data_IF_303291318384
#
_entry.id   IF_303291318384
#
_cell.length_a   1.000
_cell.length_b   1.000
_cell.length_c   1.000
_cell.angle_alpha   90.00
_cell.angle_beta   90.00
_cell.angle_gamma   90.00
#
_symmetry.space_group_name_H-M   'P 1'
#
loop_
_entity.id
_entity.type
_entity.pdbx_description
1 polymer ?
#
# COMPACT_ATOMS: atom_id res chain seq x y z
N UNK A 1 -25.65 -29.97 3.96
CA UNK A 1 -24.57 -29.75 4.71
C UNK A 1 -23.87 -28.60 3.94
N UNK A 2 -23.95 -27.26 4.24
CA UNK A 2 -23.73 -26.56 3.78
C UNK A 2 -22.47 -26.53 4.31
N UNK A 3 -21.44 -26.35 4.09
CA UNK A 3 -20.02 -25.35 4.65
C UNK A 3 -19.92 -24.31 5.23
N UNK A 4 -20.33 -24.13 6.47
CA UNK A 4 -20.18 -22.90 6.81
C UNK A 4 -18.54 -22.51 6.91
N UNK A 5 -18.44 -21.72 5.21
CA UNK A 5 -17.11 -21.09 5.49
C UNK A 5 -17.16 -20.09 6.31
N UNK A 6 -16.77 -19.89 7.57
CA UNK A 6 -16.07 -19.15 8.79
C UNK A 6 -15.22 -18.55 7.76
N UNK A 7 -15.81 -17.28 6.73
CA UNK A 7 -15.04 -15.99 6.54
C UNK A 7 -14.92 -15.38 8.05
N UNK A 8 -13.89 -16.16 8.96
CA UNK A 8 -12.77 -15.25 10.23
C UNK A 8 -13.00 -14.09 9.75
N UNK A 9 -13.74 -13.44 10.14
CA UNK A 9 -14.04 -11.40 10.44
C UNK A 9 -12.64 -11.52 11.63
N UNK A 10 -11.75 -11.38 11.69
CA UNK A 10 -10.46 -11.16 12.37
C UNK A 10 -10.61 -9.42 12.15
N UNK A 11 -11.43 -9.35 13.28
CA UNK A 11 -11.15 -8.64 14.45
C UNK A 11 -9.94 -7.86 14.66
N UNK A 12 -9.48 -7.59 13.37
CA UNK A 12 -8.43 -6.43 13.85
C UNK A 12 -8.62 -4.99 14.07
N UNK A 13 -8.19 -4.64 15.18
CA UNK A 13 -8.49 -3.26 15.30
C UNK A 13 -7.07 -2.52 14.97
N UNK A 14 -7.56 -1.19 14.13
CA UNK A 14 -6.56 -0.40 13.91
C UNK A 14 -6.46 0.77 15.01
N UNK A 15 -5.36 1.20 15.08
CA UNK A 15 -5.33 2.88 15.93
C UNK A 15 -5.94 4.42 15.30
N UNK A 16 -5.98 3.67 13.79
CA UNK A 16 -6.96 4.82 13.02
C UNK A 16 -7.37 4.05 12.12
N UNK A 17 -8.55 4.96 11.55
CA UNK A 17 -9.71 5.13 10.42
C UNK A 17 -9.06 5.23 9.20
N UNK A 18 -9.67 4.41 8.35
CA UNK A 18 -9.23 5.13 6.92
C UNK A 18 -9.13 6.46 6.22
N UNK A 19 -9.66 7.55 7.04
CA UNK A 19 -9.23 9.08 6.82
C UNK A 19 -8.28 9.21 7.08
N UNK A 20 -7.56 8.88 8.67
CA UNK A 20 -6.21 9.31 9.12
C UNK A 20 -5.52 8.62 8.21
N UNK A 21 -5.66 6.94 7.77
CA UNK A 21 -4.58 6.60 7.03
C UNK A 21 -4.51 7.42 5.58
N UNK A 22 -5.09 7.80 5.00
CA UNK A 22 -5.26 8.71 3.53
C UNK A 22 -4.61 10.39 3.87
N UNK A 23 -5.04 10.62 4.82
CA UNK A 23 -4.05 11.99 5.29
C UNK A 23 -2.46 11.89 5.67
N UNK A 24 -2.27 10.38 5.99
CA UNK A 24 -0.90 9.90 6.10
C UNK A 24 0.62 10.23 5.58
N UNK A 25 1.46 10.54 5.83
CA UNK A 25 2.17 10.74 4.90
C UNK A 25 2.81 9.79 4.14
N UNK A 26 2.61 8.78 4.33
CA UNK A 26 3.30 7.67 3.69
C UNK A 26 2.32 7.40 2.41
N UNK A 27 0.76 8.53 2.36
CA UNK A 27 -0.02 8.32 1.20
C UNK A 27 0.76 9.01 -0.08
N UNK A 28 1.99 10.01 0.07
CA UNK A 28 2.36 11.32 -0.39
C UNK A 28 3.21 10.60 -1.53
N UNK A 29 3.53 11.15 -3.04
CA UNK A 29 4.39 10.73 -3.83
C UNK A 29 5.40 10.38 -3.16
N UNK A 30 6.72 10.03 -3.81
CA UNK A 30 7.82 9.21 -3.23
C UNK A 30 8.88 10.65 -3.42
N UNK A 31 8.67 11.60 -4.38
CA UNK A 31 9.12 13.09 -4.23
C UNK A 31 8.57 14.07 -3.69
N UNK A 32 7.35 14.26 -2.56
CA UNK A 32 7.03 14.89 -1.86
C UNK A 32 8.09 14.94 -0.49
N UNK A 33 8.66 15.99 -0.52
CA UNK A 33 9.62 16.31 0.48
C UNK A 33 8.81 15.85 2.19
N UNK A 34 7.62 15.76 2.42
CA UNK A 34 7.11 15.10 3.50
C UNK A 34 6.53 13.60 3.14
N UNK A 35 6.92 13.04 2.50
CA UNK A 35 6.62 11.10 2.35
C UNK A 35 7.65 10.80 3.59
N UNK A 36 6.95 9.88 3.99
CA UNK A 36 8.00 8.99 5.00
C UNK A 36 7.09 7.71 5.12
N UNK A 37 8.37 6.66 4.92
CA UNK A 37 7.95 5.10 4.68
C UNK A 37 6.49 4.96 5.38
N UNK A 38 5.88 3.47 5.19
CA UNK A 38 5.30 2.99 5.70
C UNK A 38 5.42 1.93 7.44
N UNK A 39 4.85 2.14 8.08
CA UNK A 39 5.04 1.24 9.09
C UNK A 39 4.31 0.01 8.72
N UNK A 40 4.81 -0.75 9.99
CA UNK A 40 4.04 -2.44 9.83
C UNK A 40 2.60 -2.21 9.79
N UNK A 41 2.41 -2.11 11.03
CA UNK A 41 0.73 -1.55 10.95
C UNK A 41 -0.11 -0.89 10.24
N UNK A 42 0.49 -0.16 9.13
CA UNK A 42 -0.05 0.61 7.86
C UNK A 42 0.12 0.02 6.99
N UNK A 43 0.80 -1.22 6.95
CA UNK A 43 0.88 -2.42 5.61
C UNK A 43 0.09 -3.15 5.86
N UNK A 44 -0.52 -2.98 7.45
CA UNK A 44 -1.35 -4.22 7.95
C UNK A 44 -2.91 -3.70 7.74
N UNK A 45 -2.96 -2.42 7.40
CA UNK A 45 -4.18 -2.13 7.53
C UNK A 45 -4.59 -1.95 5.86
N UNK A 46 -3.83 -1.72 5.24
CA UNK A 46 -4.33 -1.73 3.77
C UNK A 46 -3.91 -2.64 3.46
N UNK A 47 -3.71 -3.83 3.66
CA UNK A 47 -3.34 -5.35 3.19
C UNK A 47 -4.96 -6.11 3.90
N UNK A 48 -5.44 -5.62 4.67
CA UNK A 48 -6.83 -5.54 5.01
C UNK A 48 -7.94 -5.19 4.56
N UNK A 49 -8.38 -4.05 4.46
CA UNK A 49 -8.37 -2.49 3.27
C UNK A 49 -8.94 -3.79 2.19
N UNK A 50 -7.54 -4.05 1.76
CA UNK A 50 -7.79 -4.84 0.50
C UNK A 50 -8.08 -6.26 0.41
N UNK A 51 -8.54 -6.66 1.56
CA UNK A 51 -9.20 -8.10 1.69
C UNK A 51 -8.00 -9.10 1.63
N UNK A 52 -6.77 -9.13 1.51
CA UNK A 52 -6.04 -9.81 0.87
C UNK A 52 -5.43 -10.55 1.96
N UNK A 53 -4.48 -12.08 2.06
CA UNK A 53 -4.30 -12.70 2.97
C UNK A 53 -3.01 -12.94 2.66
N UNK A 54 -1.64 -12.95 3.75
CA UNK A 54 -0.63 -12.66 3.54
C UNK A 54 0.07 -13.26 2.77
N UNK A 55 -0.62 -14.24 2.27
CA UNK A 55 0.19 -14.86 0.87
C UNK A 55 -0.42 -14.37 0.04
N UNK A 56 -1.88 -14.01 -0.53
CA UNK A 56 -2.01 -13.49 -1.36
C UNK A 56 -1.26 -11.76 -1.83
N UNK A 57 -0.66 -11.54 -0.60
CA UNK A 57 -0.31 -9.88 -0.70
C UNK A 57 1.60 -10.19 -1.08
N UNK A 58 1.63 -11.27 -0.43
CA UNK A 58 3.02 -11.76 -1.18
C UNK A 58 3.33 -12.31 -2.56
N UNK A 59 2.12 -12.88 -3.28
CA UNK A 59 1.73 -12.93 -4.62
C UNK A 59 1.67 -11.58 -5.42
N UNK A 60 0.46 -11.11 -4.73
CA UNK A 60 0.65 -9.52 -5.23
C UNK A 60 1.96 -8.55 -5.56
N UNK A 61 2.96 -8.69 -4.50
CA UNK A 61 3.94 -7.75 -4.82
C UNK A 61 5.25 -8.75 -5.59
N UNK A 62 4.66 -10.04 -6.12
CA UNK A 62 6.09 -11.09 -6.97
C UNK A 62 7.09 -10.89 -5.82
N UNK A 63 7.06 -11.34 -4.72
CA UNK A 63 8.31 -11.59 -3.66
C UNK A 63 7.51 -12.27 -2.78
N UNK A 64 8.13 -13.22 -2.79
CA UNK A 64 7.77 -14.48 -1.21
C UNK A 64 8.74 -14.38 -0.02
N UNK A 65 9.78 -13.45 -0.12
CA UNK A 65 10.64 -13.22 1.05
C UNK A 65 10.99 -11.85 1.72
N UNK A 66 9.71 -11.02 0.80
CA UNK A 66 9.89 -9.61 1.33
C UNK A 66 9.48 -9.38 2.55
N UNK A 67 8.04 -10.17 2.67
CA UNK A 67 7.50 -9.33 3.81
C UNK A 67 7.57 -10.11 5.26
N UNK A 68 8.91 -10.80 5.27
CA UNK A 68 9.41 -10.79 6.46
C UNK A 68 9.24 -9.60 7.66
N UNK A 69 8.12 -9.45 8.12
CA UNK A 69 7.91 -8.59 9.20
C UNK A 69 7.08 -7.25 8.48
N UNK A 70 6.59 -6.99 7.67
CA UNK A 70 5.99 -6.09 6.73
C UNK A 70 6.87 -4.93 6.31
N UNK A 71 7.83 -5.55 6.09
CA UNK A 71 9.13 -4.89 5.74
C UNK A 71 8.67 -4.55 3.91
N UNK A 72 8.01 -3.75 3.28
CA UNK A 72 7.61 -3.46 1.79
C UNK A 72 8.66 -2.24 1.26
N UNK A 73 8.91 -3.04 -0.01
CA UNK A 73 9.69 -2.09 -0.96
C UNK A 73 8.88 -1.04 -1.36
N UNK A 74 9.63 0.75 -2.04
CA UNK A 74 8.97 1.57 -2.17
C UNK A 74 7.64 1.24 -3.51
N UNK A 75 8.09 0.18 -4.27
CA UNK A 75 7.67 0.39 -5.17
C UNK A 75 5.94 -1.34 -4.96
N UNK A 76 6.57 -1.80 -4.52
CA UNK A 76 5.23 -2.83 -3.42
C UNK A 76 4.52 -2.03 -2.95
N UNK A 77 4.67 -0.65 -1.88
CA UNK A 77 3.77 -0.26 -1.51
C UNK A 77 2.67 1.17 -2.14
N UNK A 78 3.38 1.56 -3.59
CA UNK A 78 2.84 2.07 -4.62
C UNK A 78 1.74 1.22 -4.65
N UNK A 79 2.16 -0.11 -5.52
CA UNK A 79 1.16 -1.00 -6.39
C UNK A 79 -0.26 -1.15 -4.86
N UNK A 80 0.36 -1.44 -3.96
CA UNK A 80 -0.90 -1.67 -2.69
C UNK A 80 -1.64 -0.27 -2.79
N UNK A 81 -1.47 0.93 -2.83
CA UNK A 81 -1.41 2.22 -2.95
C UNK A 81 -2.81 2.41 -4.29
N UNK A 82 -2.17 1.84 -5.41
CA UNK A 82 -2.95 1.48 -6.69
C UNK A 82 -4.20 0.90 -6.67
N UNK A 83 -3.98 -0.41 -5.98
CA UNK A 83 -5.03 -1.27 -6.06
C UNK A 83 -6.22 -0.64 -4.87
N UNK A 84 -5.62 0.09 -3.94
CA UNK A 84 -6.20 0.84 -3.06
C UNK A 84 -7.27 1.99 -3.60
N UNK A 85 -7.12 2.33 -4.47
CA UNK A 85 -7.60 3.98 -5.79
C UNK A 85 -7.20 4.84 -4.52
N UNK A 86 -5.94 5.14 -3.66
CA UNK A 86 -5.63 5.77 -2.88
C UNK A 86 -4.04 6.77 -3.88
N UNK A 87 -4.08 6.39 -4.88
CA UNK A 87 -2.81 7.08 -5.56
C UNK A 87 -3.26 6.31 -7.31
N UNK A 88 -2.84 6.93 -8.03
CA UNK A 88 -2.99 7.06 -9.53
C UNK A 88 -1.58 6.93 -10.58
N UNK A 89 -1.63 5.99 -10.53
CA UNK A 89 -0.62 5.37 -11.27
C UNK A 89 -0.68 6.51 -12.70
N UNK A 90 -1.62 7.01 -13.54
CA UNK A 90 -1.35 8.13 -14.33
C UNK A 90 -1.03 9.15 -14.26
N UNK A 91 -0.89 9.88 -12.97
CA UNK A 91 -0.77 11.11 -11.92
C UNK A 91 1.46 10.76 -11.72
N UNK A 92 1.22 9.90 -11.65
CA UNK A 92 2.98 9.02 -11.05
C UNK A 92 3.86 9.25 -12.46
N UNK A 93 3.06 8.94 -13.62
CA UNK A 93 3.95 9.12 -14.49
C UNK A 93 3.79 10.33 -15.34
N UNK A 94 3.10 10.62 -15.62
CA UNK A 94 2.81 12.56 -15.68
C UNK A 94 3.88 13.40 -15.09
N UNK A 95 3.95 13.12 -13.36
CA UNK A 95 4.85 13.73 -12.46
C UNK A 95 6.16 13.59 -12.67
N UNK A 96 6.85 12.00 -13.39
CA UNK A 96 8.09 11.55 -13.44
C UNK A 96 8.49 12.34 -14.51
N UNK A 97 7.87 12.13 -15.54
CA UNK A 97 8.17 12.53 -17.20
C UNK A 97 8.24 13.68 -16.81
N UNK A 98 7.55 14.83 -16.17
CA UNK A 98 7.95 16.37 -16.08
C UNK A 98 9.16 16.44 -15.39
N UNK A 99 9.31 15.67 -14.10
CA UNK A 99 10.54 16.07 -13.61
C UNK A 99 11.77 15.38 -14.57
N UNK A 100 11.52 14.84 -15.16
CA UNK A 100 12.79 14.45 -16.46
C UNK A 100 13.03 15.24 -17.12
N UNK A 101 11.80 15.80 -17.67
CA UNK A 101 11.73 17.05 -18.92
C UNK A 101 12.50 18.49 -17.95
N UNK A 102 12.44 18.88 -16.52
CA UNK A 102 13.51 19.93 -15.90
C UNK A 102 14.58 19.29 -15.90
N UNK A 103 15.22 17.89 -15.66
CA UNK A 103 16.13 17.74 -15.52
C UNK A 103 17.62 17.90 -16.71
N UNK A 104 17.05 17.75 -17.97
CA UNK A 104 17.35 17.61 -18.98
C UNK A 104 16.98 19.09 -19.78
N UNK A 105 16.91 19.79 -19.38
CA UNK A 105 16.08 21.13 -20.18
C UNK A 105 17.46 22.19 -19.70
#
# INVERSE_FOLDING_TARGET
MMNHEKAMYSTIEFSFTLSEFVASPCVLPFDDARYVPPTPEQVQFLQHYLGLSLEALRAFLGDKDALRSYDIDRNGWRRMLYAARLADVHHDVEQAQLAARQAFA
#
